data_IF_449706558405
#
_entry.id   IF_449706558405
#
_cell.length_a   1.000
_cell.length_b   1.000
_cell.length_c   1.000
_cell.angle_alpha   90.00
_cell.angle_beta   90.00
_cell.angle_gamma   90.00
#
_symmetry.space_group_name_H-M   'P 1'
#
loop_
_entity.id
_entity.type
_entity.pdbx_description
1 polymer ?
2 non-polymer ?
3 non-polymer ?
4 water ?
#
# COMPACT_ATOMS: atom_id res chain seq x y z
N UNK A 21 -3.33 26.71 1.07
CA UNK A 21 -3.76 25.73 0.03
C UNK A 21 -3.64 24.30 0.53
N UNK A 22 -2.73 24.05 1.47
CA UNK A 22 -2.58 22.73 2.09
C UNK A 22 -3.86 22.31 2.82
N UNK A 23 -4.46 23.24 3.56
CA UNK A 23 -5.70 22.96 4.29
C UNK A 23 -6.92 22.88 3.37
N UNK A 24 -6.84 23.53 2.21
CA UNK A 24 -7.85 23.41 1.17
C UNK A 24 -7.85 21.98 0.63
N UNK A 25 -6.66 21.44 0.37
CA UNK A 25 -6.51 20.07 -0.12
C UNK A 25 -7.05 19.08 0.91
N UNK A 26 -6.61 19.21 2.16
CA UNK A 26 -7.06 18.31 3.24
C UNK A 26 -8.58 18.31 3.45
N UNK A 27 -9.20 19.48 3.40
CA UNK A 27 -10.64 19.58 3.65
C UNK A 27 -11.46 18.90 2.55
N UNK A 28 -11.04 19.08 1.30
CA UNK A 28 -11.71 18.43 0.18
C UNK A 28 -11.43 16.91 0.18
N UNK A 29 -10.19 16.53 0.44
CA UNK A 29 -9.80 15.12 0.40
C UNK A 29 -10.43 14.30 1.53
N UNK A 30 -10.76 14.99 2.63
CA UNK A 30 -11.43 14.39 3.79
C UNK A 30 -12.80 13.83 3.44
N UNK A 31 -13.44 14.43 2.44
CA UNK A 31 -14.74 13.97 1.97
C UNK A 31 -14.65 13.28 0.61
N UNK A 32 -13.44 12.88 0.21
CA UNK A 32 -13.22 12.20 -1.07
C UNK A 32 -12.82 10.76 -0.80
N UNK A 33 -13.73 9.83 -1.03
CA UNK A 33 -13.49 8.44 -0.65
C UNK A 33 -12.42 7.80 -1.52
N UNK A 34 -11.48 7.09 -0.89
CA UNK A 34 -10.39 6.43 -1.60
C UNK A 34 -10.19 4.99 -1.13
N UNK A 35 -9.94 4.10 -2.09
CA UNK A 35 -9.54 2.74 -1.79
C UNK A 35 -8.22 2.74 -1.04
N UNK A 36 -8.06 1.75 -0.18
CA UNK A 36 -6.86 1.62 0.64
C UNK A 36 -6.21 0.26 0.43
N UNK A 37 -4.89 0.24 0.54
CA UNK A 37 -4.08 -0.96 0.46
C UNK A 37 -2.89 -0.83 1.40
N UNK A 38 -2.18 -1.94 1.59
CA UNK A 38 -0.96 -1.93 2.37
C UNK A 38 0.16 -2.39 1.47
N UNK A 39 1.08 -1.47 1.18
CA UNK A 39 2.24 -1.80 0.39
C UNK A 39 3.35 -2.22 1.34
N UNK A 40 4.09 -3.24 0.96
CA UNK A 40 5.21 -3.70 1.76
C UNK A 40 6.43 -3.92 0.92
N UNK A 41 7.58 -3.98 1.57
CA UNK A 41 8.79 -4.45 0.93
C UNK A 41 9.74 -5.05 1.97
N UNK A 42 10.78 -5.71 1.46
CA UNK A 42 11.87 -6.21 2.28
C UNK A 42 13.05 -5.30 1.98
N UNK A 43 13.28 -4.38 2.91
CA UNK A 43 14.25 -3.31 2.78
C UNK A 43 15.54 -3.73 3.48
N UNK A 44 16.47 -4.29 2.71
CA UNK A 44 17.74 -4.82 3.21
C UNK A 44 17.55 -5.75 4.41
N UNK A 45 16.51 -6.57 4.36
CA UNK A 45 16.20 -7.51 5.42
C UNK A 45 15.15 -7.05 6.43
N UNK A 46 14.93 -5.74 6.53
CA UNK A 46 13.87 -5.18 7.37
C UNK A 46 12.51 -5.26 6.69
N UNK A 47 11.56 -5.93 7.33
CA UNK A 47 10.20 -5.98 6.84
C UNK A 47 9.50 -4.68 7.19
N UNK A 48 9.04 -3.97 6.16
CA UNK A 48 8.32 -2.71 6.30
C UNK A 48 7.10 -2.65 5.41
N UNK A 49 6.17 -1.80 5.79
CA UNK A 49 5.01 -1.53 4.97
C UNK A 49 4.25 -0.33 5.47
N UNK A 50 3.19 0.03 4.75
CA UNK A 50 2.35 1.14 5.16
C UNK A 50 1.00 1.14 4.48
N UNK A 51 0.02 1.62 5.21
CA UNK A 51 -1.30 1.90 4.67
C UNK A 51 -1.17 3.08 3.74
N UNK A 52 -1.73 2.94 2.54
CA UNK A 52 -1.74 4.00 1.55
C UNK A 52 -3.15 4.17 0.97
N UNK A 53 -3.50 5.40 0.65
CA UNK A 53 -4.74 5.70 -0.06
C UNK A 53 -4.48 6.27 -1.46
N UNK A 54 -3.23 6.15 -1.91
CA UNK A 54 -2.81 6.65 -3.22
C UNK A 54 -2.49 5.53 -4.21
N UNK A 55 -2.85 4.29 -3.89
CA UNK A 55 -2.58 3.19 -4.80
C UNK A 55 -3.53 3.25 -5.99
N UNK A 56 -2.98 3.02 -7.18
CA UNK A 56 -3.78 2.88 -8.38
C UNK A 56 -3.04 2.10 -9.46
N UNK A 57 -3.77 1.74 -10.50
CA UNK A 57 -3.16 1.26 -11.71
C UNK A 57 -2.80 2.48 -12.56
N UNK A 58 -1.62 2.43 -13.16
CA UNK A 58 -1.08 3.53 -13.96
C UNK A 58 -1.07 3.21 -15.46
N UNK A 59 -0.60 2.02 -15.81
CA UNK A 59 -0.41 1.63 -17.22
C UNK A 59 -0.75 0.16 -17.42
N UNK A 60 -1.24 -0.19 -18.61
CA UNK A 60 -1.52 -1.59 -18.94
C UNK A 60 -0.41 -2.22 -19.78
N UNK A 61 0.13 -1.44 -20.71
CA UNK A 61 1.27 -1.84 -21.52
C UNK A 61 2.31 -0.71 -21.51
N UNK A 62 3.38 -0.84 -20.73
CA UNK A 62 3.61 -1.99 -19.83
C UNK A 62 2.66 -1.98 -18.62
N UNK A 63 2.53 -3.09 -17.91
CA UNK A 63 1.60 -3.18 -16.78
C UNK A 63 2.23 -2.59 -15.53
N UNK A 64 1.78 -1.39 -15.16
CA UNK A 64 2.37 -0.63 -14.07
C UNK A 64 1.31 -0.19 -13.07
N UNK A 65 1.68 -0.26 -11.80
CA UNK A 65 0.89 0.26 -10.69
C UNK A 65 1.75 1.26 -9.92
N UNK A 66 1.10 2.08 -9.11
CA UNK A 66 1.77 3.18 -8.45
C UNK A 66 1.11 3.55 -7.13
N UNK A 67 1.90 4.18 -6.27
CA UNK A 67 1.41 4.86 -5.09
C UNK A 67 2.37 6.01 -4.79
N UNK A 68 1.95 6.89 -3.90
CA UNK A 68 2.70 8.08 -3.56
C UNK A 68 3.29 7.89 -2.17
N UNK A 69 4.58 8.18 -2.03
CA UNK A 69 5.30 7.98 -0.77
C UNK A 69 5.81 9.32 -0.26
N UNK A 70 5.51 9.61 1.00
CA UNK A 70 5.85 10.88 1.65
C UNK A 70 7.38 11.02 1.82
N UNK A 71 7.98 12.00 1.15
CA UNK A 71 9.43 12.22 1.24
C UNK A 71 9.88 12.79 2.59
N UNK A 72 9.05 13.62 3.21
CA UNK A 72 9.37 14.24 4.50
C UNK A 72 9.44 13.22 5.64
N UNK A 73 8.63 12.16 5.56
CA UNK A 73 8.63 11.10 6.56
C UNK A 73 9.63 9.99 6.20
N UNK A 74 10.25 10.07 5.03
CA UNK A 74 11.18 9.05 4.58
C UNK A 74 10.52 7.77 4.07
N UNK A 75 9.20 7.80 3.82
CA UNK A 75 8.47 6.62 3.33
C UNK A 75 8.87 6.17 1.92
N UNK A 76 9.48 7.07 1.15
CA UNK A 76 9.97 6.73 -0.19
C UNK A 76 11.23 5.85 -0.16
N UNK A 77 12.05 6.03 0.87
CA UNK A 77 13.39 5.45 0.91
C UNK A 77 13.41 3.91 0.78
N UNK A 78 12.64 3.18 1.58
CA UNK A 78 12.63 1.71 1.49
C UNK A 78 12.33 1.18 0.08
N UNK A 79 11.41 1.82 -0.62
CA UNK A 79 10.98 1.37 -1.94
C UNK A 79 12.04 1.70 -2.99
N UNK A 80 12.61 2.90 -2.90
CA UNK A 80 13.76 3.30 -3.72
C UNK A 80 14.97 2.36 -3.57
N UNK A 81 15.16 1.81 -2.37
CA UNK A 81 16.32 0.95 -2.08
C UNK A 81 16.02 -0.54 -2.11
N UNK A 82 14.87 -0.91 -2.68
CA UNK A 82 14.48 -2.31 -2.82
C UNK A 82 14.02 -2.56 -4.26
N UNK A 83 14.24 -3.78 -4.74
CA UNK A 83 13.99 -4.11 -6.15
C UNK A 83 12.53 -4.41 -6.42
N UNK A 84 11.79 -4.75 -5.37
CA UNK A 84 10.39 -5.16 -5.47
C UNK A 84 9.54 -4.55 -4.37
N UNK A 85 8.22 -4.60 -4.57
CA UNK A 85 7.26 -4.34 -3.50
C UNK A 85 6.00 -5.14 -3.73
N UNK A 86 5.24 -5.35 -2.66
CA UNK A 86 3.98 -6.07 -2.72
C UNK A 86 2.85 -5.12 -2.33
N UNK A 87 1.74 -5.19 -3.06
CA UNK A 87 0.52 -4.47 -2.72
C UNK A 87 -0.46 -5.47 -2.14
N UNK A 88 -0.82 -5.27 -0.88
CA UNK A 88 -1.75 -6.12 -0.16
C UNK A 88 -3.13 -5.48 -0.14
N UNK A 89 -4.13 -6.22 -0.61
CA UNK A 89 -5.52 -5.82 -0.56
C UNK A 89 -6.19 -6.63 0.53
N UNK A 90 -6.71 -5.94 1.53
CA UNK A 90 -7.33 -6.59 2.67
C UNK A 90 -8.60 -5.86 3.10
N UNK A 91 -9.47 -6.59 3.79
CA UNK A 91 -10.71 -6.05 4.37
C UNK A 91 -10.66 -6.02 5.91
N UNK A 92 -9.46 -6.15 6.47
CA UNK A 92 -9.23 -6.12 7.92
C UNK A 92 -8.82 -4.71 8.36
N UNK A 93 -9.76 -3.97 8.94
CA UNK A 93 -9.50 -2.60 9.35
C UNK A 93 -8.41 -2.53 10.42
N UNK A 94 -8.29 -3.57 11.25
CA UNK A 94 -7.19 -3.65 12.22
C UNK A 94 -5.83 -3.59 11.54
N UNK A 95 -5.69 -4.26 10.39
CA UNK A 95 -4.42 -4.24 9.65
C UNK A 95 -4.11 -2.84 9.14
N UNK A 96 -5.12 -2.14 8.63
CA UNK A 96 -4.91 -0.78 8.13
C UNK A 96 -4.42 0.15 9.25
N UNK A 97 -4.97 -0.03 10.45
CA UNK A 97 -4.55 0.76 11.60
C UNK A 97 -3.14 0.42 12.07
N UNK A 98 -2.79 -0.86 12.07
CA UNK A 98 -1.42 -1.27 12.39
C UNK A 98 -0.41 -0.60 11.47
N UNK A 99 -0.68 -0.66 10.17
CA UNK A 99 0.26 -0.17 9.17
C UNK A 99 0.13 1.34 8.92
N UNK A 100 -0.68 2.01 9.74
CA UNK A 100 -0.72 3.47 9.80
C UNK A 100 -0.21 4.01 11.14
N UNK A 101 -0.52 3.33 12.24
CA UNK A 101 -0.38 3.91 13.57
C UNK A 101 0.75 3.36 14.42
N UNK A 102 1.01 2.07 14.30
CA UNK A 102 1.95 1.38 15.19
C UNK A 102 3.40 1.62 14.81
N UNK A 103 4.31 1.53 15.78
CA UNK A 103 5.75 1.68 15.51
C UNK A 103 6.23 0.64 14.48
N UNK A 104 7.12 1.05 13.59
CA UNK A 104 7.64 0.19 12.52
C UNK A 104 8.13 -1.16 13.04
N UNK A 105 8.87 -1.15 14.15
CA UNK A 105 9.44 -2.38 14.70
C UNK A 105 8.40 -3.39 15.19
N UNK A 106 7.18 -2.92 15.44
CA UNK A 106 6.10 -3.73 16.03
C UNK A 106 5.14 -4.37 15.00
N UNK A 107 5.14 -3.85 13.78
CA UNK A 107 4.08 -4.17 12.82
C UNK A 107 4.01 -5.64 12.42
N UNK A 108 5.16 -6.24 12.15
CA UNK A 108 5.19 -7.63 11.71
C UNK A 108 5.23 -8.65 12.85
N UNK A 109 5.22 -8.17 14.10
CA UNK A 109 5.10 -9.05 15.26
C UNK A 109 3.68 -9.55 15.50
N UNK A 110 2.68 -8.74 15.14
CA UNK A 110 1.28 -9.00 15.49
C UNK A 110 0.48 -9.77 14.43
N UNK A 111 1.04 -9.92 13.23
CA UNK A 111 0.29 -10.41 12.09
C UNK A 111 0.94 -11.64 11.46
N UNK A 112 0.12 -12.48 10.83
CA UNK A 112 0.62 -13.62 10.06
C UNK A 112 1.00 -13.13 8.67
N UNK A 113 2.19 -13.54 8.21
CA UNK A 113 2.71 -13.17 6.91
C UNK A 113 3.64 -14.25 6.35
N UNK A 114 3.85 -14.22 5.04
CA UNK A 114 4.89 -15.03 4.39
C UNK A 114 5.73 -14.15 3.46
N UNK A 115 6.92 -14.61 3.12
CA UNK A 115 7.80 -13.84 2.25
C UNK A 115 7.57 -14.26 0.80
N UNK A 116 7.53 -13.27 -0.08
CA UNK A 116 7.33 -13.46 -1.51
C UNK A 116 8.52 -12.92 -2.26
N UNK A 117 8.28 -12.38 -3.46
CA UNK A 117 9.35 -11.93 -4.33
C UNK A 117 10.27 -10.93 -3.64
N UNK A 118 11.58 -11.18 -3.74
CA UNK A 118 12.59 -10.36 -3.08
C UNK A 118 12.49 -10.35 -1.55
N UNK A 119 11.79 -11.32 -0.98
CA UNK A 119 11.50 -11.35 0.45
C UNK A 119 10.38 -10.45 0.94
N UNK A 120 9.65 -9.80 0.03
CA UNK A 120 8.57 -8.88 0.39
C UNK A 120 7.45 -9.60 1.13
N UNK A 121 6.98 -9.02 2.24
CA UNK A 121 5.94 -9.68 3.03
C UNK A 121 4.54 -9.63 2.39
N UNK A 122 3.91 -10.80 2.34
CA UNK A 122 2.54 -10.97 1.88
C UNK A 122 1.71 -11.21 3.12
N UNK A 123 0.72 -10.35 3.37
CA UNK A 123 -0.09 -10.45 4.57
C UNK A 123 -1.12 -11.58 4.40
N UNK A 124 -1.22 -12.44 5.40
CA UNK A 124 -2.12 -13.59 5.37
C UNK A 124 -3.59 -13.20 5.20
N UNK A 125 -3.99 -12.09 5.81
CA UNK A 125 -5.38 -11.60 5.75
C UNK A 125 -5.72 -10.83 4.46
N UNK A 126 -4.80 -10.80 3.50
CA UNK A 126 -5.07 -10.22 2.19
C UNK A 126 -5.94 -11.17 1.36
N UNK A 127 -7.01 -10.64 0.78
CA UNK A 127 -7.82 -11.40 -0.20
C UNK A 127 -7.23 -11.37 -1.61
N UNK A 128 -6.29 -10.46 -1.83
CA UNK A 128 -5.55 -10.39 -3.09
C UNK A 128 -4.25 -9.65 -2.87
N UNK A 129 -3.27 -9.91 -3.73
CA UNK A 129 -2.05 -9.12 -3.73
C UNK A 129 -1.40 -9.07 -5.10
N UNK A 130 -0.54 -8.08 -5.27
CA UNK A 130 0.24 -7.91 -6.48
C UNK A 130 1.71 -7.89 -6.09
N UNK A 131 2.53 -8.61 -6.86
CA UNK A 131 3.97 -8.54 -6.75
C UNK A 131 4.51 -7.68 -7.89
N UNK A 132 5.29 -6.67 -7.54
CA UNK A 132 5.78 -5.71 -8.52
C UNK A 132 7.29 -5.55 -8.41
N UNK A 133 7.92 -5.32 -9.55
CA UNK A 133 9.33 -4.94 -9.63
C UNK A 133 9.39 -3.43 -9.76
N UNK A 134 10.16 -2.79 -8.89
CA UNK A 134 10.36 -1.35 -8.98
C UNK A 134 10.78 -0.94 -10.39
N UNK A 135 9.98 -0.07 -11.00
CA UNK A 135 10.13 0.34 -12.39
C UNK A 135 10.70 1.76 -12.49
N UNK A 136 10.21 2.65 -11.63
CA UNK A 136 10.66 4.04 -11.61
C UNK A 136 10.24 4.72 -10.30
N UNK A 137 10.94 5.78 -9.93
CA UNK A 137 10.50 6.67 -8.86
C UNK A 137 10.67 8.11 -9.35
N UNK A 138 9.66 8.94 -9.09
CA UNK A 138 9.63 10.31 -9.57
C UNK A 138 9.25 11.23 -8.42
N UNK A 139 10.20 12.06 -7.99
CA UNK A 139 9.94 13.03 -6.94
C UNK A 139 9.16 14.17 -7.54
N UNK A 140 8.02 14.48 -6.93
CA UNK A 140 7.17 15.59 -7.32
C UNK A 140 6.65 16.24 -6.04
N UNK A 141 7.16 17.44 -5.75
CA UNK A 141 6.86 18.10 -4.50
C UNK A 141 7.33 17.27 -3.32
N UNK A 142 6.52 17.19 -2.27
CA UNK A 142 6.94 16.50 -1.04
C UNK A 142 6.67 14.98 -1.02
N UNK A 143 6.32 14.40 -2.17
CA UNK A 143 6.16 12.95 -2.29
C UNK A 143 6.97 12.41 -3.47
N UNK A 144 7.19 11.10 -3.49
CA UNK A 144 7.72 10.40 -4.65
C UNK A 144 6.68 9.44 -5.18
N UNK A 145 6.52 9.40 -6.49
CA UNK A 145 5.63 8.46 -7.14
C UNK A 145 6.41 7.17 -7.31
N UNK A 146 6.00 6.14 -6.59
CA UNK A 146 6.62 4.83 -6.68
C UNK A 146 5.85 4.00 -7.69
N UNK A 147 6.54 3.61 -8.75
CA UNK A 147 5.92 2.88 -9.85
C UNK A 147 6.54 1.48 -9.90
N UNK A 148 5.70 0.45 -9.84
CA UNK A 148 6.14 -0.92 -10.02
C UNK A 148 5.54 -1.55 -11.26
N UNK A 149 6.32 -2.40 -11.92
CA UNK A 149 5.80 -3.26 -12.98
C UNK A 149 5.25 -4.53 -12.36
N UNK A 150 4.00 -4.86 -12.69
CA UNK A 150 3.33 -6.04 -12.17
C UNK A 150 3.95 -7.31 -12.76
N UNK A 151 4.59 -8.09 -11.89
CA UNK A 151 5.20 -9.37 -12.24
C UNK A 151 4.23 -10.53 -12.06
N UNK A 152 3.40 -10.45 -11.02
CA UNK A 152 2.36 -11.44 -10.76
C UNK A 152 1.24 -10.83 -9.93
N UNK A 153 0.05 -11.40 -10.06
CA UNK A 153 -1.09 -11.01 -9.25
C UNK A 153 -1.89 -12.22 -8.84
N UNK A 154 -2.47 -12.17 -7.64
CA UNK A 154 -3.18 -13.30 -7.06
C UNK A 154 -4.48 -12.86 -6.39
N UNK A 155 -5.56 -13.60 -6.66
CA UNK A 155 -6.81 -13.46 -5.91
C UNK A 155 -7.00 -14.73 -5.09
N UNK A 156 -6.67 -14.63 -3.80
CA UNK A 156 -6.61 -15.78 -2.90
C UNK A 156 -8.00 -16.09 -2.30
N UNK A 157 -8.78 -15.04 -2.03
CA UNK A 157 -10.08 -15.15 -1.39
C UNK A 157 -11.13 -14.45 -2.24
N UNK A 158 -12.24 -15.13 -2.50
CA UNK A 158 -13.31 -14.59 -3.35
C UNK A 158 -14.40 -13.87 -2.56
N UNK A 159 -14.53 -14.21 -1.28
CA UNK A 159 -15.51 -13.58 -0.39
C UNK A 159 -14.83 -12.53 0.49
N UNK A 160 -15.05 -11.26 0.17
CA UNK A 160 -14.49 -10.16 0.96
C UNK A 160 -15.37 -8.91 0.93
N UNK A 161 -15.11 -8.03 1.88
CA UNK A 161 -15.85 -6.78 2.02
C UNK A 161 -14.91 -5.60 1.78
N UNK A 162 -14.90 -5.07 0.56
CA UNK A 162 -13.96 -4.00 0.22
C UNK A 162 -14.23 -2.74 1.03
N UNK A 163 -13.17 -2.08 1.47
CA UNK A 163 -13.29 -0.86 2.26
C UNK A 163 -12.83 0.35 1.48
N UNK A 164 -13.39 1.50 1.83
CA UNK A 164 -12.86 2.79 1.40
C UNK A 164 -12.65 3.72 2.57
N UNK A 165 -11.63 4.55 2.46
CA UNK A 165 -11.24 5.49 3.49
C UNK A 165 -11.77 6.88 3.17
N UNK A 166 -12.47 7.45 4.14
CA UNK A 166 -12.94 8.83 4.07
C UNK A 166 -13.16 9.39 5.47
N UNK A 167 -12.70 10.61 5.71
CA UNK A 167 -12.97 11.29 6.99
C UNK A 167 -12.46 10.44 8.16
N UNK A 168 -11.25 9.89 7.99
CA UNK A 168 -10.53 9.12 9.01
C UNK A 168 -11.13 7.76 9.31
N UNK A 169 -12.12 7.37 8.53
CA UNK A 169 -12.88 6.17 8.78
C UNK A 169 -12.84 5.22 7.59
N UNK A 170 -13.06 3.95 7.87
CA UNK A 170 -13.11 2.90 6.87
C UNK A 170 -14.55 2.42 6.68
N UNK A 171 -15.12 2.72 5.53
CA UNK A 171 -16.50 2.38 5.22
C UNK A 171 -16.61 1.16 4.33
N UNK A 172 -17.67 0.38 4.51
CA UNK A 172 -18.09 -0.61 3.53
C UNK A 172 -18.98 0.08 2.51
N UNK A 173 -19.19 -0.57 1.36
CA UNK A 173 -20.05 -0.03 0.32
C UNK A 173 -21.50 -0.44 0.55
N UNK A 174 -22.41 0.53 0.44
CA UNK A 174 -23.83 0.26 0.31
C UNK A 174 -24.16 0.10 -1.19
N UNK A 175 -24.40 -1.12 -1.68
CA UNK A 175 -24.49 -2.35 -0.89
C UNK A 175 -23.99 -3.54 -1.71
N UNK A 176 -22.67 -3.75 -1.66
CA UNK A 176 -21.99 -4.91 -2.25
C UNK A 176 -20.50 -4.69 -2.33
X LIG B 1 1.68 7.71 3.57
X LIG B 1 2.27 7.87 2.35
X LIG B 1 3.49 8.10 2.31
X LIG B 1 1.50 7.75 1.22
X LIG B 1 0.14 7.47 1.30
X LIG B 1 -0.50 7.30 0.26
X LIG B 1 -0.46 7.30 2.56
X LIG B 1 -1.81 7.04 2.71
X LIG B 1 -2.35 6.86 3.97
X LIG B 1 -3.71 6.59 4.05
X LIG B 1 -4.26 6.41 5.33
X LIG B 1 -5.54 5.63 5.37
X LIG B 1 -3.48 6.53 6.49
X LIG B 1 -4.09 6.49 7.87
X LIG B 1 -2.12 6.81 6.37
X LIG B 1 -1.54 6.99 5.11
X LIG B 1 -0.18 7.28 4.96
X LIG B 1 0.34 7.42 3.70
X LIG B 1 0.78 7.41 6.11
X LIG B 1 1.58 6.12 6.26
X LIG B 1 0.69 5.01 6.41
X LIG B 1 2.53 6.20 7.45
X LIG B 1 3.31 7.37 7.35
X LIG B 1 3.43 4.97 7.49
X LIG B 1 2.65 3.90 7.94
X LIG B 1 4.64 5.13 8.42
X LIG B 1 4.18 5.53 9.70
X LIG B 1 5.10 6.45 10.66
X LIG B 1 6.31 5.67 11.02
X LIG B 1 4.29 6.79 11.92
X LIG B 1 5.50 7.75 9.93
X LIG C 1 -6.08 11.65 7.88
X LIG C 1 -7.25 11.17 7.11
X LIG C 1 -6.42 11.92 9.36
X LIG C 1 -4.92 10.52 7.79
X LIG C 1 -4.12 10.19 8.93
X LIG C 1 -2.65 10.41 8.60
X LIG C 1 -2.09 9.69 7.53
X LIG C 1 -2.48 11.89 8.28
X LIG C 1 -2.42 12.58 9.53
X LIG C 1 -1.36 11.95 7.28
X LIG C 1 -0.15 12.35 7.87
X LIG C 1 -1.25 10.53 6.77
X LIG C 1 -1.66 10.52 5.36
X LIG C 1 -2.91 10.34 4.83
X LIG C 1 -2.81 10.43 3.48
X LIG C 1 -1.51 10.68 3.16
X LIG C 1 -0.84 10.86 1.95
X LIG C 1 -1.50 11.00 0.81
X LIG C 1 0.52 11.10 1.97
X LIG C 1 1.21 11.16 3.16
X LIG C 1 0.55 10.98 4.36
X LIG C 1 -0.79 10.74 4.34
X LIG C 1 -5.37 12.90 7.17
X LIG C 1 -5.75 14.44 7.45
X LIG C 1 -4.54 15.12 7.94
X LIG C 1 -7.02 14.48 8.19
X LIG C 1 -6.06 14.90 5.93
X LIG C 1 -7.19 14.37 5.25
X LIG C 1 -6.80 13.96 3.83
X LIG C 1 -5.95 14.82 3.12
X LIG C 1 -6.12 12.59 3.77
X LIG C 1 -7.06 11.56 3.97
X LIG C 1 -5.35 12.63 2.47
X LIG C 1 -6.12 12.15 1.40
X LIG C 1 -5.05 14.11 2.28
X LIG C 1 -3.60 14.37 2.60
X LIG C 1 -2.81 14.38 1.50
X LIG C 1 -1.47 14.57 1.61
X LIG C 1 -0.63 14.65 0.39
X LIG C 1 0.72 15.01 0.51
X LIG C 1 -1.17 14.39 -0.80
X LIG C 1 -0.96 14.74 2.88
X LIG C 1 -1.82 14.69 3.96
X LIG C 1 -3.23 14.50 3.96
X LIG C 1 0.12 13.88 8.31
X LIG C 1 1.43 13.87 9.00
X LIG C 1 0.16 14.82 7.08
X LIG C 1 -0.98 14.35 9.28
#
# INVERSE_FOLDING_TARGET
>A
MGSSHHHHHHSSGLVPRGSHMAEVIKSIMRKFPLGVAIVTTNWKGELVGMTVNTFNSLSLNPPLVSFFADRMKGNDIPYKESKYFVVNFTDNEELFNIFALKPVKERFREIKYKEGIGGCPILYDSYAYIEAKLYDTIDVGDHSIIVGEVIDGYQIRDNFTPLVYMNRKYYKLSSL
>B hetero
1 FMN N1 C2 O2 N3 C4 O4 C4A N5 C5A C6 C7 C7M C8 C8M C9 C9A N10 C10 C1' C2' O2' C3' O3' C4' O4' C5' O5' P O1P O2P O3P
>C hetero
1 NAP PA O1A O2A O5B C5B C4B O4B C3B O3B C2B O2B C1B N9A C8A N7A C5A C6A N6A N1A C2A N3A C4A O3 PN O1N O2N O5D C5D C4D O4D C3D O3D C2D O2D C1D N1N C2N C3N C7N O7N N7N C4N C5N C6N P2B O1X O2X O3X
#
